data_IF_209938418409
#
_entry.id   IF_209938418409
#
_cell.length_a   1.000
_cell.length_b   1.000
_cell.length_c   1.000
_cell.angle_alpha   90.00
_cell.angle_beta   90.00
_cell.angle_gamma   90.00
#
_symmetry.space_group_name_H-M   'P 1'
#
loop_
_entity.id
_entity.type
_entity.pdbx_description
1 polymer ?
#
# COMPACT_ATOMS: atom_id res chain seq x y z
N UNK A 1 17.49 -47.88 -31.43
CA UNK A 1 17.31 -46.28 -31.51
C UNK A 1 16.11 -45.98 -30.30
N UNK A 2 16.02 -45.51 -29.18
CA UNK A 2 14.98 -45.42 -28.34
C UNK A 2 14.43 -44.36 -28.63
N UNK A 3 13.35 -43.19 -28.60
CA UNK A 3 13.48 -41.93 -28.91
C UNK A 3 13.27 -41.79 -26.73
N UNK A 4 13.85 -40.16 -26.74
CA UNK A 4 13.59 -39.87 -25.40
C UNK A 4 12.36 -40.06 -25.45
N UNK A 5 11.79 -40.02 -23.76
CA UNK A 5 10.63 -39.80 -22.98
C UNK A 5 10.24 -38.42 -22.89
N UNK A 6 9.63 -37.94 -23.58
CA UNK A 6 9.04 -36.64 -23.35
C UNK A 6 8.27 -36.88 -21.77
N UNK A 7 9.03 -36.27 -20.89
CA UNK A 7 7.94 -36.27 -19.36
C UNK A 7 7.57 -35.55 -20.07
N UNK A 8 5.75 -35.39 -19.23
CA UNK A 8 5.09 -34.69 -19.24
C UNK A 8 4.88 -33.16 -18.83
N UNK A 9 4.58 -32.56 -19.51
CA UNK A 9 4.41 -30.99 -18.89
C UNK A 9 3.68 -30.72 -17.72
N UNK A 10 4.07 -31.79 -16.25
CA UNK A 10 3.10 -31.05 -15.11
C UNK A 10 3.50 -30.08 -14.42
N UNK A 11 4.07 -28.88 -15.03
CA UNK A 11 4.70 -27.40 -14.67
C UNK A 11 3.80 -26.51 -14.82
N UNK A 12 2.90 -26.87 -15.75
CA UNK A 12 2.41 -25.42 -16.79
C UNK A 12 0.88 -25.93 -16.20
N UNK A 13 0.18 -25.21 -14.81
CA UNK A 13 -1.04 -25.09 -14.30
C UNK A 13 -1.02 -25.07 -13.08
N UNK A 14 -0.99 -23.65 -12.11
CA UNK A 14 -2.02 -23.36 -11.09
C UNK A 14 -1.34 -22.85 -10.33
N UNK A 15 -1.93 -22.00 -9.50
CA UNK A 15 -1.56 -21.12 -8.41
C UNK A 15 -1.37 -21.61 -7.43
N UNK A 16 -0.08 -22.29 -6.84
CA UNK A 16 0.41 -23.11 -5.28
C UNK A 16 1.28 -24.19 -5.68
N UNK A 17 1.89 -24.38 -6.36
CA UNK A 17 3.08 -25.41 -6.89
C UNK A 17 3.90 -24.74 -5.39
N UNK A 18 4.61 -24.02 -5.18
CA UNK A 18 6.11 -23.67 -4.55
C UNK A 18 5.64 -23.71 -3.30
N UNK A 19 4.64 -22.81 -2.84
CA UNK A 19 4.13 -22.85 -1.46
C UNK A 19 3.86 -24.90 -0.91
N UNK A 20 2.76 -25.32 -1.54
CA UNK A 20 2.44 -27.02 -1.81
C UNK A 20 4.16 -27.67 -1.46
N UNK A 21 4.95 -27.05 -2.01
CA UNK A 21 6.18 -28.21 -2.43
C UNK A 21 7.03 -27.95 -1.17
N UNK A 22 7.03 -26.38 -0.84
CA UNK A 22 7.41 -26.05 0.47
C UNK A 22 7.25 -27.33 2.00
N UNK A 23 5.85 -26.94 2.05
CA UNK A 23 4.98 -27.88 3.28
C UNK A 23 5.45 -29.43 2.63
N UNK A 24 5.56 -29.86 1.59
CA UNK A 24 6.15 -31.20 1.27
C UNK A 24 7.37 -31.80 1.12
N UNK A 25 8.40 -30.67 1.25
CA UNK A 25 9.48 -30.41 1.46
C UNK A 25 10.19 -31.23 2.80
N UNK A 26 9.78 -30.16 3.27
CA UNK A 26 9.37 -29.63 5.03
C UNK A 26 8.98 -30.72 5.98
N UNK A 27 7.81 -31.42 5.24
CA UNK A 27 7.22 -32.52 6.23
C UNK A 27 8.31 -33.98 5.76
N UNK A 28 8.37 -34.30 4.81
CA UNK A 28 9.19 -35.15 4.21
C UNK A 28 11.25 -35.00 4.79
N UNK A 29 10.95 -34.19 4.82
CA UNK A 29 12.21 -33.98 5.59
C UNK A 29 12.52 -34.04 7.44
N UNK A 30 11.14 -33.78 7.58
CA UNK A 30 11.05 -34.06 9.14
C UNK A 30 10.56 -35.86 9.94
N UNK A 31 10.01 -36.47 8.60
CA UNK A 31 9.52 -37.33 8.41
C UNK A 31 10.87 -38.75 8.23
N UNK A 32 11.69 -37.97 7.63
CA UNK A 32 13.03 -39.16 6.62
C UNK A 32 14.09 -38.93 8.05
N UNK A 33 14.26 -38.00 8.64
CA UNK A 33 14.81 -37.26 10.10
C UNK A 33 14.20 -38.54 11.28
N UNK A 34 13.09 -38.40 11.15
CA UNK A 34 12.43 -39.61 12.38
C UNK A 34 12.55 -40.74 12.36
N UNK A 35 12.61 -40.74 10.87
CA UNK A 35 12.62 -42.46 10.58
C UNK A 35 14.40 -43.01 10.51
N UNK A 36 14.90 -42.00 10.57
CA UNK A 36 16.76 -42.14 10.51
C UNK A 36 17.10 -42.35 11.91
N UNK A 37 16.25 -41.91 12.83
CA UNK A 37 16.48 -41.74 14.29
C UNK A 37 16.98 -43.06 14.37
N UNK A 38 17.26 -42.99 16.06
CA UNK A 38 17.11 -44.20 16.80
C UNK A 38 16.38 -45.39 16.85
N UNK A 39 17.10 -46.63 16.22
CA UNK A 39 15.45 -47.74 16.10
C UNK A 39 15.14 -47.77 18.07
N UNK A 40 14.12 -48.55 18.28
CA UNK A 40 13.52 -48.70 19.25
C UNK A 40 14.30 -49.58 20.05
N UNK A 41 15.00 -50.86 19.65
CA UNK A 41 15.89 -51.20 20.46
C UNK A 41 16.96 -50.26 20.43
N UNK A 42 18.01 -49.88 19.98
CA UNK A 42 18.48 -48.96 20.33
C UNK A 42 17.81 -47.65 21.17
N UNK A 43 16.90 -47.35 21.77
CA UNK A 43 16.07 -46.17 22.53
C UNK A 43 16.60 -46.88 23.88
N UNK A 44 16.05 -48.03 23.89
CA UNK A 44 15.84 -49.14 25.20
C UNK A 44 17.20 -49.11 25.67
N UNK A 45 18.43 -49.78 24.50
CA UNK A 45 19.90 -49.70 24.91
C UNK A 45 20.44 -48.80 25.86
N UNK A 46 19.60 -47.57 25.58
CA UNK A 46 20.16 -46.42 26.04
C UNK A 46 20.02 -46.09 28.13
N UNK A 47 18.95 -46.76 27.90
CA UNK A 47 18.55 -47.28 29.45
C UNK A 47 19.28 -48.82 30.71
N UNK A 48 20.11 -47.58 31.54
CA UNK A 48 21.10 -48.96 31.66
C UNK A 48 19.98 -49.84 32.53
N UNK A 49 20.11 -51.03 32.58
CA UNK A 49 19.37 -51.98 33.92
C UNK A 49 18.10 -52.17 33.73
N UNK A 50 17.76 -51.81 32.58
CA UNK A 50 16.32 -52.59 32.00
C UNK A 50 16.38 -53.73 31.80
N UNK A 51 15.82 -55.34 32.62
CA UNK A 51 15.82 -56.24 32.67
C UNK A 51 14.40 -56.87 32.40
N UNK A 52 13.62 -56.32 32.43
CA UNK A 52 12.28 -56.73 32.37
C UNK A 52 11.25 -55.83 31.78
N UNK A 53 10.27 -57.61 30.48
CA UNK A 53 9.71 -56.49 29.55
C UNK A 53 8.91 -55.83 29.86
N UNK A 54 8.24 -55.74 31.12
CA UNK A 54 7.30 -54.81 31.35
C UNK A 54 7.51 -52.84 30.86
N UNK A 55 8.46 -52.65 31.54
CA UNK A 55 9.89 -51.58 31.49
C UNK A 55 10.37 -51.19 30.04
N UNK A 56 10.76 -52.34 29.32
CA UNK A 56 10.85 -52.38 28.16
C UNK A 56 9.81 -51.61 26.99
N UNK A 57 8.36 -52.47 27.42
CA UNK A 57 7.30 -51.80 26.51
C UNK A 57 7.38 -50.30 27.36
N UNK A 58 6.99 -50.25 28.30
CA UNK A 58 6.98 -48.73 28.48
C UNK A 58 7.74 -47.58 28.10
N UNK A 59 9.07 -48.15 28.06
CA UNK A 59 10.05 -47.00 27.24
C UNK A 59 9.86 -46.85 25.86
N UNK A 60 9.12 -48.19 24.77
CA UNK A 60 8.84 -48.04 23.63
C UNK A 60 7.46 -47.42 23.23
N UNK A 61 6.78 -47.39 23.94
CA UNK A 61 5.56 -46.35 23.70
C UNK A 61 5.57 -45.25 24.20
N UNK A 62 6.87 -45.08 25.32
CA UNK A 62 6.76 -43.20 25.66
C UNK A 62 7.74 -42.40 24.09
N UNK A 63 8.90 -44.08 23.66
CA UNK A 63 9.44 -43.22 22.07
C UNK A 63 8.66 -42.71 21.59
N UNK A 64 7.40 -44.16 20.96
CA UNK A 64 6.65 -43.65 20.46
C UNK A 64 5.95 -42.15 20.49
N UNK A 65 5.32 -42.24 21.70
CA UNK A 65 4.72 -40.60 22.22
C UNK A 65 5.64 -39.54 21.67
N UNK A 66 6.72 -39.66 22.28
CA UNK A 66 7.98 -38.40 21.89
C UNK A 66 7.99 -38.04 20.84
N UNK A 67 8.27 -38.90 19.89
CA UNK A 67 8.41 -39.11 18.23
C UNK A 67 7.44 -37.94 17.55
N UNK A 68 6.25 -39.06 18.14
CA UNK A 68 4.17 -38.00 17.69
C UNK A 68 4.62 -36.72 17.73
N UNK A 69 4.96 -36.24 19.17
CA UNK A 69 5.14 -34.49 19.94
C UNK A 69 5.96 -34.01 19.28
N UNK A 70 6.87 -34.80 19.53
CA UNK A 70 7.34 -33.92 18.61
C UNK A 70 7.34 -33.51 16.91
N UNK A 71 7.04 -34.79 16.23
CA UNK A 71 6.99 -33.99 14.75
C UNK A 71 5.43 -33.10 14.96
N UNK A 72 4.68 -33.46 15.67
CA UNK A 72 3.66 -32.45 15.15
C UNK A 72 3.71 -30.68 16.06
N UNK A 73 4.84 -31.04 16.79
CA UNK A 73 5.35 -29.54 17.77
C UNK A 73 6.16 -28.81 16.30
N UNK A 74 7.23 -29.91 15.73
CA UNK A 74 7.78 -29.19 14.75
C UNK A 74 7.34 -28.77 13.28
N UNK A 75 5.87 -29.62 13.06
CA UNK A 75 4.99 -28.63 12.13
C UNK A 75 3.95 -27.47 12.52
N UNK A 76 4.14 -27.74 13.96
CA UNK A 76 2.92 -26.33 14.26
C UNK A 76 4.00 -25.33 13.93
N UNK A 77 5.23 -25.23 14.14
CA UNK A 77 6.58 -24.16 14.21
C UNK A 77 6.98 -23.76 12.95
N UNK A 78 6.79 -24.98 12.18
CA UNK A 78 7.17 -24.73 10.53
C UNK A 78 5.63 -23.63 10.34
N UNK A 79 4.96 -23.48 10.37
CA UNK A 79 3.51 -22.95 10.63
C UNK A 79 3.16 -21.62 10.95
N UNK A 80 4.04 -21.72 12.15
CA UNK A 80 4.32 -20.23 12.80
C UNK A 80 5.34 -19.75 12.06
N UNK A 81 6.26 -20.06 11.12
CA UNK A 81 7.74 -19.63 10.93
C UNK A 81 7.19 -18.99 9.21
N UNK A 82 6.26 -20.26 8.49
CA UNK A 82 5.90 -19.77 7.65
C UNK A 82 4.72 -18.31 7.73
N UNK A 83 4.14 -18.49 8.54
CA UNK A 83 3.39 -17.37 8.70
C UNK A 83 3.71 -15.82 9.07
N UNK A 84 5.21 -15.80 10.08
CA UNK A 84 5.68 -14.56 10.32
C UNK A 84 7.02 -14.54 9.24
N UNK A 85 7.29 -14.90 8.90
CA UNK A 85 7.95 -14.77 7.56
C UNK A 85 6.98 -13.89 5.46
N UNK A 86 5.74 -14.63 6.10
CA UNK A 86 4.99 -14.23 5.25
C UNK A 86 5.33 -15.47 3.52
N UNK A 87 6.34 -16.47 4.03
CA UNK A 87 6.79 -16.78 2.95
C UNK A 87 5.99 -17.20 2.06
N UNK A 88 4.20 -18.40 2.35
CA UNK A 88 3.64 -18.55 1.41
C UNK A 88 2.76 -17.87 0.99
N UNK A 89 2.68 -16.68 1.51
CA UNK A 89 1.77 -15.00 0.72
C UNK A 89 2.84 -15.41 -0.35
N UNK A 90 4.60 -14.94 -0.28
CA UNK A 90 4.91 -14.29 -0.79
C UNK A 90 5.31 -15.30 -2.14
N UNK A 91 5.30 -16.81 -2.31
CA UNK A 91 5.76 -17.57 -3.38
C UNK A 91 4.34 -17.85 -3.94
N UNK A 92 2.97 -17.43 -3.88
CA UNK A 92 1.94 -17.53 -4.25
C UNK A 92 1.81 -16.05 -5.21
N UNK A 93 2.17 -15.66 -4.17
CA UNK A 93 2.57 -13.77 -5.11
C UNK A 93 3.42 -14.19 -6.40
N UNK A 94 4.50 -14.83 -5.82
CA UNK A 94 5.33 -15.25 -6.87
C UNK A 94 4.75 -15.77 -8.66
N UNK A 95 4.10 -17.04 -8.07
CA UNK A 95 3.83 -17.57 -8.89
C UNK A 95 2.37 -16.90 -9.67
N UNK A 96 1.45 -16.09 -8.85
CA UNK A 96 0.71 -14.91 -9.94
C UNK A 96 1.75 -14.21 -10.68
N UNK A 97 2.98 -13.59 -10.52
CA UNK A 97 3.55 -12.74 -11.22
C UNK A 97 4.22 -13.46 -12.57
N UNK A 98 4.91 -14.81 -12.50
CA UNK A 98 5.15 -15.40 -13.38
C UNK A 98 4.04 -15.87 -14.21
N UNK A 99 3.05 -16.21 -13.65
CA UNK A 99 1.50 -16.41 -14.93
C UNK A 99 1.47 -15.48 -15.54
N UNK A 100 1.50 -14.26 -15.21
CA UNK A 100 1.40 -12.72 -16.04
C UNK A 100 2.09 -12.93 -17.45
N UNK A 101 3.30 -12.52 -16.76
CA UNK A 101 4.31 -12.68 -18.09
C UNK A 101 4.26 -13.39 -19.47
N UNK A 102 4.57 -12.78 -20.11
CA UNK A 102 4.65 -13.85 -21.65
C UNK A 102 5.67 -14.16 -21.53
N UNK A 103 5.55 -15.55 -22.19
CA UNK A 103 6.51 -16.74 -22.40
C UNK A 103 7.23 -16.41 -23.71
N UNK A 104 8.53 -15.98 -23.90
CA UNK A 104 9.95 -15.96 -24.19
C UNK A 104 9.79 -16.94 -25.24
N UNK A 105 10.40 -16.87 -27.02
CA UNK A 105 10.33 -17.51 -28.10
C UNK A 105 11.59 -19.01 -26.69
N UNK A 106 12.21 -19.23 -26.18
CA UNK A 106 12.98 -20.33 -25.77
C UNK A 106 12.33 -20.83 -24.87
N UNK A 107 11.28 -20.65 -24.39
CA UNK A 107 9.99 -21.35 -23.03
C UNK A 107 10.59 -20.54 -21.89
N UNK A 108 11.47 -19.17 -21.67
CA UNK A 108 11.40 -18.36 -20.29
C UNK A 108 10.92 -17.43 -20.08
N UNK A 109 10.61 -17.14 -19.40
CA UNK A 109 9.73 -16.16 -18.99
C UNK A 109 10.54 -15.37 -17.73
N UNK A 110 10.68 -13.99 -18.54
CA UNK A 110 11.75 -13.26 -17.62
C UNK A 110 11.04 -12.18 -17.25
N UNK A 111 11.21 -11.54 -16.40
CA UNK A 111 10.41 -10.28 -15.61
C UNK A 111 11.25 -9.19 -16.73
N UNK A 112 10.54 -8.64 -17.73
CA UNK A 112 11.08 -7.60 -18.14
C UNK A 112 11.23 -6.34 -17.24
N UNK A 113 11.82 -5.98 -16.36
CA UNK A 113 12.38 -5.36 -15.72
C UNK A 113 13.57 -4.02 -16.33
N UNK A 114 13.43 -3.75 -17.00
CA UNK A 114 14.73 -2.42 -17.65
C UNK A 114 14.48 -1.35 -16.53
N UNK A 115 15.48 -0.96 -16.33
CA UNK A 115 15.83 0.15 -15.56
C UNK A 115 15.35 1.34 -15.61
N UNK A 116 14.84 1.67 -17.21
CA UNK A 116 14.17 2.56 -17.84
C UNK A 116 12.60 2.06 -17.36
N UNK A 117 11.97 1.78 -16.87
CA UNK A 117 10.55 1.20 -16.38
C UNK A 117 10.65 1.69 -15.19
N UNK A 118 11.58 2.10 -14.54
CA UNK A 118 11.33 2.39 -12.93
C UNK A 118 10.69 4.07 -12.51
N UNK A 119 11.02 4.95 -14.20
CA UNK A 119 10.75 5.86 -14.35
C UNK A 119 9.36 6.04 -14.88
N UNK A 120 9.26 5.12 -15.87
CA UNK A 120 8.08 5.38 -16.35
C UNK A 120 6.63 4.56 -15.49
N UNK A 121 6.67 3.49 -14.63
CA UNK A 121 6.23 3.25 -13.68
C UNK A 121 5.41 4.00 -12.38
N UNK A 122 7.02 5.10 -12.17
CA UNK A 122 6.49 5.77 -11.25
C UNK A 122 5.79 7.26 -11.98
N UNK A 123 5.92 7.62 -12.69
CA UNK A 123 5.33 8.54 -13.92
C UNK A 123 3.89 8.00 -14.39
N UNK A 124 3.38 6.73 -14.21
CA UNK A 124 1.95 6.04 -14.77
C UNK A 124 1.28 6.10 -13.28
N UNK A 125 1.91 5.47 -12.19
CA UNK A 125 1.52 5.27 -11.25
C UNK A 125 0.95 6.76 -10.56
N UNK A 126 2.07 7.95 -10.51
CA UNK A 126 1.56 8.99 -10.27
C UNK A 126 0.66 9.84 -11.08
N UNK A 127 0.01 9.35 -12.19
CA UNK A 127 -0.82 10.22 -13.18
C UNK A 127 -1.97 10.32 -12.42
N UNK A 128 -2.80 9.38 -12.25
CA UNK A 128 -4.38 9.73 -11.37
C UNK A 128 -4.41 10.67 -10.56
N UNK A 129 -3.22 11.18 -9.03
CA UNK A 129 -3.20 12.05 -8.46
C UNK A 129 -2.92 13.27 -9.28
N UNK A 130 -1.68 13.13 -10.27
CA UNK A 130 -1.70 14.50 -11.17
C UNK A 130 -2.87 15.03 -11.73
N UNK A 131 -4.05 13.92 -12.19
CA UNK A 131 -5.01 14.74 -12.62
C UNK A 131 -5.71 14.75 -11.87
N UNK A 132 -5.88 14.62 -10.64
CA UNK A 132 -7.12 15.10 -9.97
C UNK A 132 -6.67 16.70 -9.20
N UNK A 133 -5.17 16.50 -8.87
CA UNK A 133 -4.46 18.08 -8.53
C UNK A 133 -4.86 18.86 -9.71
N UNK A 134 -4.94 18.39 -10.94
CA UNK A 134 -5.21 19.48 -12.34
C UNK A 134 -6.74 19.97 -12.23
N UNK A 135 -7.58 19.09 -12.21
CA UNK A 135 -8.63 19.25 -12.03
C UNK A 135 -8.84 20.18 -10.20
N UNK A 136 -8.55 20.04 -9.37
CA UNK A 136 -8.64 20.95 -8.21
C UNK A 136 -8.27 22.32 -8.37
N UNK A 137 -7.36 22.35 -8.84
CA UNK A 137 -6.49 23.91 -9.47
C UNK A 137 -7.47 24.54 -10.40
N UNK A 138 -7.85 23.67 -11.29
CA UNK A 138 -8.75 24.12 -12.41
C UNK A 138 -9.77 25.11 -11.55
N UNK A 139 -10.70 23.93 -10.99
CA UNK A 139 -12.04 24.36 -9.69
C UNK A 139 -11.81 25.55 -9.22
N UNK A 140 -9.86 25.81 -8.47
CA UNK A 140 -10.32 27.01 -7.55
C UNK A 140 -10.04 28.52 -8.61
N UNK A 141 -9.25 28.24 -9.32
CA UNK A 141 -8.83 29.22 -10.36
C UNK A 141 -10.04 29.96 -10.83
N UNK A 142 -10.70 28.71 -11.44
CA UNK A 142 -12.69 29.29 -11.67
C UNK A 142 -13.30 30.18 -10.31
N UNK A 143 -13.29 29.66 -9.51
CA UNK A 143 -13.84 30.12 -8.16
C UNK A 143 -13.40 31.50 -8.44
N UNK A 144 -11.93 31.55 -8.17
CA UNK A 144 -11.53 33.14 -7.61
C UNK A 144 -11.71 33.92 -9.10
N UNK A 145 -11.59 33.49 -10.38
CA UNK A 145 -12.30 34.68 -11.39
C UNK A 145 -13.66 35.18 -11.13
N UNK A 146 -14.51 33.84 -10.61
CA UNK A 146 -16.02 34.15 -10.53
C UNK A 146 -15.85 35.07 -9.46
N UNK A 147 -15.19 35.17 -8.06
CA UNK A 147 -15.16 36.14 -7.05
C UNK A 147 -14.63 37.45 -6.88
N UNK A 148 -13.91 37.63 -8.31
CA UNK A 148 -12.70 39.14 -8.93
C UNK A 148 -14.03 39.40 -9.53
N UNK A 149 -14.68 39.01 -10.13
CA UNK A 149 -15.50 39.47 -11.28
C UNK A 149 -16.69 40.27 -10.59
N UNK A 150 -17.40 39.42 -9.42
CA UNK A 150 -18.20 40.00 -8.43
C UNK A 150 -17.54 41.26 -7.26
N UNK A 151 -16.73 40.87 -6.84
CA UNK A 151 -15.49 41.92 -6.51
C UNK A 151 -15.52 42.95 -7.14
N UNK A 152 -15.35 43.18 -8.50
CA UNK A 152 -15.13 44.40 -9.94
C UNK A 152 -16.72 44.84 -10.45
N UNK A 153 -17.76 44.14 -10.00
CA UNK A 153 -18.72 44.58 -10.38
C UNK A 153 -19.36 45.63 -9.16
N UNK A 154 -19.22 45.23 -7.64
CA UNK A 154 -19.25 45.46 -6.60
C UNK A 154 -18.70 47.07 -6.02
N UNK A 155 -17.23 47.02 -6.98
CA UNK A 155 -16.82 48.43 -6.86
C UNK A 155 -17.13 49.16 -7.72
N UNK A 156 -17.40 48.98 -8.89
CA UNK A 156 -18.05 49.43 -9.94
C UNK A 156 -19.37 50.39 -9.74
N UNK A 157 -20.35 49.59 -8.66
CA UNK A 157 -21.79 49.73 -8.45
C UNK A 157 -21.43 50.74 -7.16
N UNK A 158 -20.67 50.85 -6.47
CA UNK A 158 -20.15 51.88 -5.26
C UNK A 158 -19.64 52.97 -5.79
N UNK A 159 -18.84 52.68 -6.86
CA UNK A 159 -18.61 54.27 -7.30
C UNK A 159 -19.43 55.30 -7.80
N UNK A 160 -20.90 55.39 -8.13
CA UNK A 160 -21.57 56.42 -8.31
C UNK A 160 -21.93 57.29 -7.52
N UNK A 161 -22.21 56.15 -6.44
CA UNK A 161 -22.56 56.60 -4.89
C UNK A 161 -21.29 57.51 -4.23
N UNK A 162 -20.07 57.03 -4.21
CA UNK A 162 -19.29 57.66 -3.74
C UNK A 162 -19.16 59.40 -4.07
N UNK A 163 -19.32 58.98 -5.57
CA UNK A 163 -19.34 60.52 -6.42
C UNK A 163 -20.30 61.40 -6.34
N UNK A 164 -21.50 60.79 -5.67
CA UNK A 164 -22.10 62.06 -5.67
C UNK A 164 -22.23 61.94 -4.10
N UNK A 165 -21.66 61.45 -3.05
CA UNK A 165 -21.82 61.88 -1.91
C UNK A 165 -20.68 62.90 -1.56
N UNK A 166 -19.37 62.95 -2.94
CA UNK A 166 -18.60 63.79 -2.58
C UNK A 166 -18.83 65.22 -3.45
N UNK A 167 -19.36 65.20 -4.62
CA UNK A 167 -20.19 65.89 -5.26
C UNK A 167 -21.33 67.15 -4.03
N UNK A 168 -22.39 66.23 -3.11
CA UNK A 168 -22.72 66.70 -2.08
C UNK A 168 -21.97 67.30 -0.74
N UNK A 169 -20.96 66.92 -0.67
CA UNK A 169 -19.93 67.88 0.47
C UNK A 169 -19.00 68.86 -0.20
N UNK A 170 -19.17 68.91 -1.70
CA UNK A 170 -18.70 70.30 -1.85
C UNK A 170 -19.40 71.38 -1.82
N UNK A 171 -21.11 70.99 -2.57
CA UNK A 171 -21.93 71.89 -2.56
C UNK A 171 -22.15 71.89 -0.77
N UNK A 172 -22.33 71.62 0.15
CA UNK A 172 -22.26 71.90 1.37
C UNK A 172 -21.05 73.16 1.87
N UNK A 173 -20.25 72.76 1.49
CA UNK A 173 -18.78 73.34 1.83
C UNK A 173 -19.38 74.87 1.38
N UNK A 174 -19.33 74.71 -0.51
CA UNK A 174 -19.53 75.86 -1.05
C UNK A 174 -20.40 76.85 -0.46
N UNK A 175 -21.80 76.54 -0.02
CA UNK A 175 -22.67 76.65 1.13
C UNK A 175 -22.30 77.50 2.12
N UNK A 176 -21.59 77.31 2.59
CA UNK A 176 -20.99 77.44 4.44
C UNK A 176 -20.26 78.61 4.32
N UNK A 177 -19.22 78.62 2.77
CA UNK A 177 -18.14 79.56 3.06
C UNK A 177 -19.04 80.97 2.54
N UNK A 178 -20.35 81.13 1.37
CA UNK A 178 -20.88 81.85 1.26
C UNK A 178 -21.87 82.50 2.32
N UNK A 179 -22.43 81.94 2.99
CA UNK A 179 -22.96 82.31 4.35
C UNK A 179 -22.11 82.43 5.50
N UNK A 180 -20.99 82.18 5.63
CA UNK A 180 -19.96 83.19 6.22
C UNK A 180 -19.88 84.59 6.04
N UNK A 181 -19.24 84.37 4.33
CA UNK A 181 -19.02 85.68 4.00
C UNK A 181 -20.45 86.59 3.81
N UNK A 182 -21.26 86.00 3.75
CA UNK A 182 -22.73 86.91 3.79
C UNK A 182 -22.55 87.69 5.00
N UNK A 183 -22.68 86.72 6.68
CA UNK A 183 -23.08 87.13 7.61
C UNK A 183 -21.66 88.04 7.92
N UNK A 184 -20.58 88.42 7.35
CA UNK A 184 -19.38 89.02 7.32
C UNK A 184 -19.74 90.51 6.84
N UNK A 185 -20.12 90.31 5.64
CA UNK A 185 -20.88 91.35 4.81
C UNK A 185 -22.00 92.64 5.24
N UNK A 186 -22.60 91.62 6.22
CA UNK A 186 -23.77 91.63 6.80
C UNK A 186 -23.74 92.78 8.23
N UNK A 187 -22.14 92.41 8.95
CA UNK A 187 -21.66 93.09 10.10
C UNK A 187 -21.02 94.15 9.76
N UNK A 188 -20.49 94.32 8.51
CA UNK A 188 -19.51 95.48 8.02
C UNK A 188 -20.09 96.34 7.55
N UNK A 189 -21.93 96.38 7.16
CA UNK A 189 -22.64 97.46 6.95
C UNK A 189 -23.87 97.35 7.98
N UNK A 190 -23.85 97.05 9.19
CA UNK A 190 -24.41 97.53 10.26
C UNK A 190 -24.01 97.70 11.53
N UNK A 191 -22.82 97.70 11.89
CA UNK A 191 -21.87 98.22 12.85
C UNK A 191 -21.41 99.18 12.66
#
# INVERSE_FOLDING_TARGET
>A
MSEPAILPDAFATLPSQRAARLHEVATRALTDTLAAGCSGDEFVLGFTGVDDEETRLLLLNMREQTQAALRDNVLAEFEVLFNETGAIKSLEALDALLARQPELADGSRVPLTSVTEAKDMIATATLPAKQQHKLALQQAIRQVEAENQSLQQQYMAAQPALAAASEEIQACKALIEKTAMTCERWRATNA
#
